data_IF_374457238954
#
_entry.id   IF_374457238954
#
_cell.length_a   1.000
_cell.length_b   1.000
_cell.length_c   1.000
_cell.angle_alpha   90.00
_cell.angle_beta   90.00
_cell.angle_gamma   90.00
#
_symmetry.space_group_name_H-M   'P 1'
#
loop_
_entity.id
_entity.type
_entity.pdbx_description
1 polymer ?
#
# COMPACT_ATOMS: atom_id res chain seq x y z
N UNK A 1 62.62 -2.99 9.14
CA UNK A 1 63.03 -2.35 7.90
C UNK A 1 61.06 -1.31 7.60
N UNK A 2 60.99 -0.38 8.05
CA UNK A 2 59.59 0.78 7.44
C UNK A 2 59.63 0.98 6.02
N UNK A 3 58.85 0.88 5.25
CA UNK A 3 58.60 1.51 3.84
C UNK A 3 57.51 2.13 3.29
N UNK A 4 57.54 3.55 3.62
CA UNK A 4 56.10 4.55 3.81
C UNK A 4 56.16 4.80 2.11
N UNK A 5 54.87 4.31 1.92
CA UNK A 5 54.63 5.13 0.56
C UNK A 5 53.54 6.17 0.28
N UNK A 6 53.83 7.37 0.45
CA UNK A 6 52.56 8.30 0.49
C UNK A 6 52.08 8.76 -0.65
N UNK A 7 50.80 8.95 -1.11
CA UNK A 7 49.81 9.58 -1.78
C UNK A 7 49.62 10.92 -1.84
N UNK A 8 50.22 11.43 -2.92
CA UNK A 8 49.84 12.79 -3.00
C UNK A 8 48.32 12.65 -3.69
N UNK A 9 47.39 13.58 -3.31
CA UNK A 9 46.43 14.27 -3.70
C UNK A 9 46.54 15.83 -4.67
N UNK A 10 46.49 15.88 -5.98
CA UNK A 10 46.31 16.51 -6.97
C UNK A 10 45.07 17.06 -6.92
N UNK A 11 44.81 18.70 -6.23
CA UNK A 11 43.71 19.11 -6.37
C UNK A 11 43.30 19.31 -8.05
N UNK A 12 42.19 19.01 -8.80
CA UNK A 12 41.37 19.11 -10.03
C UNK A 12 40.62 20.49 -9.67
N UNK A 13 40.93 22.13 -10.13
CA UNK A 13 39.96 22.73 -9.96
C UNK A 13 38.58 22.23 -11.58
N UNK A 14 37.32 22.78 -11.09
CA UNK A 14 36.33 22.64 -12.06
C UNK A 14 35.69 24.17 -12.41
N UNK A 15 35.89 24.96 -13.36
CA UNK A 15 35.76 25.99 -13.85
C UNK A 15 33.98 26.13 -14.34
N UNK A 16 32.96 27.28 -13.53
CA UNK A 16 31.99 27.30 -13.75
C UNK A 16 31.62 28.25 -14.99
N UNK A 17 31.45 27.45 -15.60
CA UNK A 17 30.52 28.11 -16.85
C UNK A 17 28.84 28.32 -16.90
N UNK A 18 28.48 29.43 -16.61
CA UNK A 18 27.07 29.88 -16.18
C UNK A 18 26.62 29.37 -17.91
N UNK A 19 25.67 28.65 -17.60
CA UNK A 19 24.91 28.99 -19.26
C UNK A 19 23.42 29.37 -18.78
N UNK A 20 23.49 30.45 -19.40
CA UNK A 20 21.65 31.31 -19.39
C UNK A 20 20.97 30.74 -20.51
N UNK A 21 20.04 30.37 -19.78
CA UNK A 21 18.64 29.65 -20.83
C UNK A 21 18.25 30.77 -21.78
N UNK A 22 18.28 30.33 -23.36
CA UNK A 22 17.24 32.03 -23.89
C UNK A 22 15.77 31.68 -23.86
N UNK A 23 15.18 32.66 -24.24
CA UNK A 23 13.94 32.88 -23.36
C UNK A 23 12.78 32.19 -24.73
N UNK A 24 13.36 31.18 -25.24
CA UNK A 24 13.16 30.21 -26.48
C UNK A 24 12.40 29.12 -25.87
N UNK A 25 13.18 28.45 -24.73
CA UNK A 25 13.38 27.47 -23.95
C UNK A 25 11.46 27.55 -22.92
N UNK A 26 11.59 28.68 -22.75
CA UNK A 26 10.27 28.99 -21.75
C UNK A 26 9.07 28.36 -22.26
N UNK A 27 8.64 28.34 -23.58
CA UNK A 27 7.38 28.30 -24.55
C UNK A 27 7.13 26.97 -24.91
N UNK A 28 8.36 25.89 -24.94
CA UNK A 28 7.93 24.82 -25.08
C UNK A 28 7.66 23.78 -23.48
N UNK A 29 8.42 24.41 -22.59
CA UNK A 29 8.06 23.94 -20.83
C UNK A 29 6.54 24.10 -20.56
N UNK A 30 5.75 25.11 -21.52
CA UNK A 30 4.43 25.49 -20.79
C UNK A 30 3.34 24.93 -21.65
N UNK A 31 3.52 24.08 -23.06
CA UNK A 31 2.47 23.51 -23.27
C UNK A 31 2.53 21.91 -23.24
N UNK A 32 3.85 21.44 -22.01
CA UNK A 32 3.91 20.24 -21.78
C UNK A 32 2.98 20.18 -20.00
N UNK A 33 3.47 21.61 -19.49
CA UNK A 33 2.36 21.63 -18.05
C UNK A 33 0.90 21.70 -18.56
N UNK A 34 0.30 21.90 -19.22
CA UNK A 34 -1.17 21.90 -19.17
C UNK A 34 -1.72 20.47 -19.38
N UNK A 35 -0.94 19.50 -19.75
CA UNK A 35 -1.50 17.95 -20.12
C UNK A 35 -1.45 17.51 -19.13
N UNK A 36 -0.45 17.65 -17.76
CA UNK A 36 -0.08 16.88 -16.71
C UNK A 36 -0.52 17.16 -15.27
N UNK A 37 -1.76 17.97 -15.62
CA UNK A 37 -2.71 18.09 -14.39
C UNK A 37 -3.45 16.52 -13.96
N UNK A 38 -2.84 15.69 -13.61
CA UNK A 38 -3.11 14.16 -12.63
C UNK A 38 -3.54 14.61 -11.10
N UNK A 39 -4.71 14.95 -11.24
CA UNK A 39 -5.52 15.37 -9.54
C UNK A 39 -4.85 14.51 -8.56
N UNK A 40 -3.77 15.77 -7.61
CA UNK A 40 -3.92 15.20 -6.55
C UNK A 40 -4.15 14.51 -5.85
N UNK A 41 -4.46 13.16 -5.70
CA UNK A 41 -5.17 12.08 -4.56
C UNK A 41 -6.54 13.36 -3.72
N UNK A 42 -7.60 13.60 -4.35
CA UNK A 42 -8.56 14.05 -3.21
C UNK A 42 -8.85 13.09 -1.88
N UNK A 43 -8.06 13.51 -0.67
CA UNK A 43 -8.42 12.90 0.40
C UNK A 43 -9.25 13.18 0.37
N UNK A 44 -10.19 12.27 0.90
CA UNK A 44 -11.86 12.11 1.67
C UNK A 44 -12.31 12.93 2.25
N UNK A 45 -13.52 13.45 2.21
CA UNK A 45 -13.41 14.23 3.84
C UNK A 45 -13.65 13.26 4.68
N UNK A 46 -13.67 14.24 6.32
CA UNK A 46 -13.27 13.01 7.11
C UNK A 46 -15.15 12.81 7.25
N UNK A 47 -15.33 11.45 7.08
CA UNK A 47 -16.39 10.69 7.26
C UNK A 47 -16.88 11.31 9.07
N UNK A 48 -17.82 11.78 9.32
CA UNK A 48 -18.48 12.07 10.76
C UNK A 48 -17.99 10.29 11.59
N UNK A 49 -16.98 10.36 12.26
CA UNK A 49 -16.84 8.94 12.90
C UNK A 49 -17.78 8.69 14.20
N UNK A 50 -18.68 7.43 13.71
CA UNK A 50 -19.14 6.84 15.67
C UNK A 50 -18.49 5.64 15.93
N UNK A 51 -18.64 6.34 17.28
CA UNK A 51 -17.41 5.52 18.21
C UNK A 51 -18.26 3.56 18.30
N UNK A 52 -17.39 2.79 18.18
CA UNK A 52 -17.50 1.38 18.12
C UNK A 52 -17.67 1.20 19.45
N UNK A 53 -18.62 1.45 20.47
CA UNK A 53 -18.68 1.16 22.28
C UNK A 53 -18.05 0.13 22.58
N UNK A 54 -16.81 0.42 23.79
CA UNK A 54 -16.34 -0.83 24.07
C UNK A 54 -15.48 -1.60 22.98
N UNK A 55 -15.00 -0.96 22.35
CA UNK A 55 -13.77 -1.53 20.93
C UNK A 55 -12.91 -2.21 22.03
N UNK A 56 -12.31 -1.87 22.77
CA UNK A 56 -11.34 -2.20 23.81
C UNK A 56 -11.78 -4.00 24.60
N UNK A 57 -12.97 -3.91 24.51
CA UNK A 57 -13.09 -5.09 25.37
C UNK A 57 -13.63 -6.25 24.69
N UNK A 58 -13.22 -6.54 22.68
CA UNK A 58 -13.66 -7.14 22.20
C UNK A 58 -12.29 -7.47 21.33
N UNK A 59 -12.62 -8.07 20.56
CA UNK A 59 -11.27 -8.23 19.33
C UNK A 59 -11.46 -7.43 18.06
N UNK A 60 -10.39 -6.52 18.43
CA UNK A 60 -9.81 -5.35 16.91
C UNK A 60 -9.06 -5.78 15.70
N UNK A 61 -10.14 -5.76 14.52
CA UNK A 61 -9.22 -5.91 13.67
C UNK A 61 -8.33 -5.17 13.00
N UNK A 62 -7.13 -4.79 12.40
CA UNK A 62 -6.74 -3.72 12.28
C UNK A 62 -5.63 -4.19 10.69
N UNK A 63 -6.09 -3.95 9.07
CA UNK A 63 -6.30 -4.65 8.10
C UNK A 63 -5.82 -3.42 7.29
N UNK A 64 -4.55 -4.11 6.66
CA UNK A 64 -3.30 -3.38 5.91
C UNK A 64 -3.24 -4.17 4.99
N UNK A 65 -2.54 -3.72 3.58
CA UNK A 65 -1.88 -4.14 2.20
C UNK A 65 -0.64 -3.96 2.73
N UNK A 66 0.08 -4.68 1.30
CA UNK A 66 1.44 -4.42 0.88
C UNK A 66 1.77 -2.74 0.85
N UNK A 67 2.24 -1.48 1.50
CA UNK A 67 2.96 -0.93 1.11
C UNK A 67 1.76 0.53 1.82
N UNK A 68 0.43 -0.15 2.03
CA UNK A 68 -0.52 0.55 2.97
C UNK A 68 0.10 1.51 4.56
N UNK A 69 0.73 0.94 4.68
CA UNK A 69 1.18 1.72 6.12
C UNK A 69 1.56 0.40 7.26
N UNK A 70 1.42 -0.72 6.70
CA UNK A 70 1.78 -1.36 8.21
C UNK A 70 2.22 -1.36 9.39
N UNK A 71 3.65 -1.22 8.76
CA UNK A 71 4.28 -0.30 9.92
C UNK A 71 4.30 0.24 11.23
N UNK A 72 3.69 1.29 10.86
CA UNK A 72 3.28 2.44 11.37
C UNK A 72 2.02 1.59 12.13
N UNK A 73 0.85 1.56 11.71
CA UNK A 73 -0.27 1.15 12.26
C UNK A 73 0.25 -0.02 13.37
N UNK A 74 1.46 -1.13 13.06
CA UNK A 74 1.82 -1.81 13.68
C UNK A 74 2.59 -0.87 15.24
N UNK A 75 3.24 -0.38 15.10
CA UNK A 75 3.73 0.41 15.89
C UNK A 75 2.53 1.33 17.09
N UNK A 76 1.70 1.91 16.10
CA UNK A 76 0.51 2.61 16.95
C UNK A 76 -0.16 1.90 17.58
N UNK A 77 -0.54 0.65 17.30
CA UNK A 77 -1.41 -0.43 18.12
C UNK A 77 -0.53 -1.06 19.31
N UNK A 78 0.62 -0.99 18.98
CA UNK A 78 1.79 -1.40 19.94
C UNK A 78 1.22 -0.87 21.17
N UNK A 79 1.70 0.49 21.38
CA UNK A 79 1.39 1.48 22.19
C UNK A 79 0.28 1.29 22.69
N UNK A 80 -1.18 1.55 22.04
CA UNK A 80 -2.23 1.87 21.98
C UNK A 80 -2.96 0.19 23.19
N UNK A 81 -2.57 -1.12 22.39
CA UNK A 81 -2.85 -2.22 23.31
C UNK A 81 -2.24 -2.51 24.61
N UNK A 82 -1.14 -1.60 24.87
CA UNK A 82 -0.33 -1.50 26.41
C UNK A 82 -0.72 -0.59 27.27
N UNK A 83 -1.27 0.93 26.32
CA UNK A 83 -1.93 2.04 27.16
C UNK A 83 -3.27 0.83 27.73
N UNK A 84 -4.15 0.77 26.99
CA UNK A 84 -5.41 -0.44 27.04
C UNK A 84 -5.36 -1.19 28.04
N UNK A 85 -4.11 -2.47 27.98
CA UNK A 85 -4.23 -3.24 28.93
C UNK A 85 -4.45 -4.27 28.08
N UNK A 86 -4.51 -4.40 26.87
CA UNK A 86 -5.08 -5.68 26.61
C UNK A 86 -4.10 -6.71 25.33
N UNK A 87 -4.11 -8.06 24.87
CA UNK A 87 -2.83 -8.40 24.20
C UNK A 87 -2.83 -8.08 22.72
N UNK A 88 -1.92 -7.89 21.94
CA UNK A 88 -1.94 -7.83 20.36
C UNK A 88 -1.18 -8.76 20.02
N UNK A 89 -1.46 -8.99 18.78
CA UNK A 89 -1.38 -10.06 18.35
C UNK A 89 -0.74 -9.51 16.54
N UNK A 90 -0.19 -10.33 15.74
CA UNK A 90 0.37 -9.72 14.31
C UNK A 90 0.61 -10.89 13.57
N UNK A 91 -0.63 -10.94 12.20
CA UNK A 91 -0.45 -12.19 11.64
C UNK A 91 0.70 -11.98 10.56
N UNK A 92 1.62 -12.90 10.68
CA UNK A 92 2.53 -13.25 10.04
C UNK A 92 2.15 -14.37 9.24
N UNK A 93 2.96 -15.33 7.92
CA UNK A 93 2.47 -16.01 7.20
C UNK A 93 2.48 -17.81 7.62
N UNK A 94 3.41 -17.47 9.01
CA UNK A 94 4.33 -18.88 9.28
C UNK A 94 3.48 -19.42 10.21
N UNK A 95 3.10 -18.64 11.69
CA UNK A 95 2.32 -19.07 12.99
C UNK A 95 1.27 -18.36 13.56
N UNK A 96 1.98 -16.89 13.22
CA UNK A 96 0.78 -15.97 14.06
C UNK A 96 -0.75 -15.62 12.93
N UNK A 97 -1.43 -16.13 12.35
CA UNK A 97 -2.78 -16.60 11.44
C UNK A 97 -3.23 -17.41 12.67
N UNK A 98 -2.99 -18.33 13.80
CA UNK A 98 -3.48 -18.81 14.38
C UNK A 98 -3.65 -17.58 15.74
N UNK A 99 -2.52 -17.25 16.04
CA UNK A 99 -3.09 -16.52 17.21
C UNK A 99 -4.29 -15.46 16.77
N UNK A 100 -4.35 -14.71 16.01
CA UNK A 100 -5.78 -13.89 15.45
C UNK A 100 -6.59 -14.55 14.84
N UNK A 101 -6.63 -15.70 14.70
CA UNK A 101 -7.73 -17.01 14.55
C UNK A 101 -8.09 -16.74 16.10
N UNK A 102 -7.77 -17.32 16.75
CA UNK A 102 -7.92 -17.69 18.43
C UNK A 102 -8.78 -16.48 18.88
N UNK A 103 -7.90 -15.36 18.67
CA UNK A 103 -8.50 -14.34 19.86
C UNK A 103 -10.13 -14.23 19.16
N UNK A 104 -10.16 -14.10 17.68
CA UNK A 104 -11.43 -13.55 17.10
C UNK A 104 -12.61 -14.78 17.50
N UNK A 105 -12.11 -16.16 17.35
CA UNK A 105 -12.83 -17.54 17.93
C UNK A 105 -13.04 -17.51 18.86
N UNK A 106 -12.25 -16.83 20.05
CA UNK A 106 -12.69 -17.04 21.47
C UNK A 106 -13.43 -15.64 21.76
N UNK A 107 -13.67 -14.75 21.00
CA UNK A 107 -13.84 -13.36 21.17
C UNK A 107 -13.55 -12.41 22.42
N UNK A 108 -12.10 -12.68 22.35
CA UNK A 108 -11.23 -12.18 23.76
C UNK A 108 -10.65 -10.58 22.96
N UNK A 109 -10.86 -9.68 24.22
CA UNK A 109 -10.48 -8.67 24.16
C UNK A 109 -8.92 -8.55 23.51
N UNK A 110 -8.57 -8.16 22.64
CA UNK A 110 -6.96 -7.89 21.90
C UNK A 110 -7.22 -6.79 20.81
N UNK A 111 -6.01 -6.87 19.90
CA UNK A 111 -5.65 -5.98 18.72
C UNK A 111 -4.89 -7.34 17.76
N UNK A 112 -5.72 -7.78 16.59
CA UNK A 112 -4.69 -8.26 15.59
C UNK A 112 -4.69 -7.43 14.42
N UNK A 113 -3.18 -7.82 13.77
CA UNK A 113 -2.92 -6.33 13.06
C UNK A 113 -2.96 -7.79 12.04
N UNK A 114 -3.48 -7.63 10.51
CA UNK A 114 -3.58 -8.91 9.42
C UNK A 114 -2.81 -7.69 8.22
N UNK A 115 -1.61 -8.23 8.33
CA UNK A 115 -0.65 -7.74 6.94
C UNK A 115 -1.56 -8.67 5.63
N UNK A 116 -1.79 -8.11 4.07
CA UNK A 116 -2.56 -8.32 3.18
C UNK A 116 -4.00 -8.88 3.51
N UNK A 117 -4.62 -8.09 4.45
CA UNK A 117 -6.52 -8.43 4.66
C UNK A 117 -6.63 -8.82 3.18
N UNK A 118 -7.51 -10.03 3.57
CA UNK A 118 -8.36 -10.31 2.32
C UNK A 118 -9.76 -10.16 2.64
N UNK A 119 -10.50 -10.52 1.44
CA UNK A 119 -12.09 -10.72 1.68
C UNK A 119 -12.13 -12.17 2.60
N UNK A 120 -11.80 -13.22 2.26
CA UNK A 120 -11.30 -14.83 3.17
C UNK A 120 -11.50 -14.22 4.80
N UNK A 121 -10.33 -13.83 4.99
CA UNK A 121 -10.39 -12.58 6.24
C UNK A 121 -10.91 -11.88 7.02
N UNK A 122 -11.83 -11.29 6.05
CA UNK A 122 -13.01 -10.30 6.63
C UNK A 122 -13.69 -11.46 6.84
N UNK A 123 -14.23 -12.81 6.01
CA UNK A 123 -15.09 -13.29 6.27
C UNK A 123 -14.99 -14.38 7.12
N UNK A 124 -14.06 -15.10 7.61
CA UNK A 124 -13.52 -15.71 8.88
C UNK A 124 -13.52 -14.95 9.77
N UNK A 125 -13.12 -13.97 10.60
CA UNK A 125 -12.79 -13.15 11.68
C UNK A 125 -13.75 -11.90 11.61
N UNK A 126 -14.41 -11.75 10.76
CA UNK A 126 -15.01 -9.74 11.22
C UNK A 126 -16.89 -10.28 11.62
N UNK A 127 -16.83 -10.53 12.39
CA UNK A 127 -18.53 -10.59 13.36
C UNK A 127 -18.97 -9.13 13.47
N UNK A 128 -20.40 -9.52 12.93
CA UNK A 128 -21.11 -7.98 13.04
C UNK A 128 -21.20 -7.31 13.83
N UNK A 129 -20.15 -6.09 13.74
CA UNK A 129 -20.41 -4.62 14.83
C UNK A 129 -18.53 -4.92 15.23
N UNK A 130 -18.34 -5.98 14.77
CA UNK A 130 -16.61 -5.98 15.42
C UNK A 130 -15.73 -4.89 15.09
N UNK A 131 -15.10 -4.23 15.30
CA UNK A 131 -14.16 -2.61 15.51
C UNK A 131 -13.17 -3.49 14.14
N UNK A 132 -13.20 -2.74 13.06
CA UNK A 132 -12.27 -2.95 11.69
C UNK A 132 -11.65 -1.67 11.82
N UNK A 133 -10.29 -1.70 11.92
CA UNK A 133 -9.41 -0.36 10.93
C UNK A 133 -8.80 -1.12 9.67
N UNK A 134 -9.04 -0.08 8.78
CA UNK A 134 -9.02 -0.52 7.33
C UNK A 134 -7.82 0.48 6.98
N UNK A 135 -6.66 0.40 6.37
CA UNK A 135 -5.96 1.16 5.85
C UNK A 135 -5.77 1.13 4.28
N UNK A 136 -6.14 2.13 3.15
CA UNK A 136 -5.96 2.37 2.04
C UNK A 136 -5.04 2.97 1.68
N UNK A 137 -4.34 2.85 0.16
CA UNK A 137 -3.45 3.93 -0.21
C UNK A 137 -3.74 4.12 -1.28
N UNK A 138 -2.96 5.11 -2.39
CA UNK A 138 -3.46 5.72 -3.33
C UNK A 138 -2.39 4.65 -4.23
N UNK A 139 -3.32 3.15 -5.00
CA UNK A 139 -2.88 2.43 -5.53
C UNK A 139 -1.25 3.44 -6.67
N UNK A 140 -1.54 4.31 -6.86
CA UNK A 140 0.32 4.51 -7.52
C UNK A 140 1.30 5.05 -6.54
N UNK A 141 0.58 5.79 -5.58
CA UNK A 141 1.68 5.49 -4.25
C UNK A 141 2.46 4.48 -3.70
N UNK A 142 1.58 3.37 -3.73
CA UNK A 142 1.82 2.00 -3.51
C UNK A 142 2.48 1.53 -4.76
N UNK A 143 2.82 1.26 -5.79
CA UNK A 143 3.24 0.66 -6.48
C UNK A 143 4.82 1.38 -6.56
N UNK A 144 4.60 2.49 -6.62
CA UNK A 144 6.06 3.55 -6.57
C UNK A 144 6.91 2.95 -5.08
N UNK A 145 5.75 2.97 -4.00
CA UNK A 145 6.39 2.50 -2.50
C UNK A 145 7.13 0.71 -2.81
N UNK A 146 6.21 0.44 -3.38
CA UNK A 146 6.96 -1.06 -3.64
C UNK A 146 7.91 -1.34 -4.33
N UNK A 147 7.93 -0.83 -5.61
CA UNK A 147 9.32 -0.43 -5.99
C UNK A 147 10.54 0.04 -5.17
N UNK A 148 10.49 1.31 -5.05
CA UNK A 148 11.48 1.69 -4.07
C UNK A 148 12.33 0.91 -3.19
N UNK A 149 10.75 0.45 -2.48
CA UNK A 149 11.54 -0.40 -0.85
C UNK A 149 12.33 -1.88 -1.31
N UNK A 150 11.50 -2.30 -2.93
CA UNK A 150 12.20 -3.99 -3.40
C UNK A 150 13.74 -3.48 -4.13
N UNK A 151 14.04 -2.12 -4.41
CA UNK A 151 15.13 -2.14 -4.91
C UNK A 151 16.44 -1.73 -3.72
N UNK A 152 15.78 -1.12 -2.81
CA UNK A 152 16.80 -0.13 -1.74
C UNK A 152 16.68 -1.62 -0.21
N UNK A 153 16.01 -2.29 -0.22
CA UNK A 153 15.69 -3.31 1.05
C UNK A 153 16.65 -4.04 1.39
N UNK A 154 17.38 -4.97 2.01
CA UNK A 154 18.10 -6.11 2.44
C UNK A 154 17.92 -7.29 3.58
N UNK A 155 16.52 -7.28 3.34
CA UNK A 155 15.93 -8.03 4.21
C UNK A 155 16.08 -9.29 3.33
N UNK A 156 16.45 -11.15 4.18
CA UNK A 156 16.87 -11.75 3.81
C UNK A 156 15.99 -12.77 2.81
N UNK A 157 14.51 -12.52 2.53
CA UNK A 157 13.51 -12.75 1.85
C UNK A 157 13.85 -12.42 0.45
N UNK A 158 13.93 -11.27 0.47
CA UNK A 158 14.88 -10.68 -0.80
C UNK A 158 16.03 -10.72 -1.72
N UNK A 159 16.30 -11.22 -0.81
CA UNK A 159 17.81 -12.25 -1.72
C UNK A 159 17.77 -13.73 -1.96
N UNK A 160 16.31 -13.91 -1.68
CA UNK A 160 15.56 -15.12 -2.74
C UNK A 160 15.48 -15.17 -3.98
N UNK A 161 16.20 -16.30 -4.83
CA UNK A 161 16.14 -16.21 -5.77
C UNK A 161 14.73 -16.45 -6.38
N UNK A 162 13.97 -15.75 -7.90
CA UNK A 162 12.87 -16.31 -8.37
C UNK A 162 12.98 -16.71 -9.25
N UNK A 163 12.08 -18.27 -9.09
CA UNK A 163 12.11 -18.71 -10.96
C UNK A 163 11.14 -18.24 -12.02
N UNK A 164 10.46 -16.96 -11.86
CA UNK A 164 9.93 -16.43 -12.64
C UNK A 164 10.85 -15.25 -13.40
N UNK A 165 11.93 -15.13 -12.50
CA UNK A 165 12.89 -14.44 -13.09
C UNK A 165 14.64 -14.82 -13.26
N UNK A 166 14.26 -16.14 -13.91
CA UNK A 166 15.36 -16.99 -14.09
C UNK A 166 16.50 -17.66 -13.08
N UNK A 167 16.24 -17.26 -11.59
CA UNK A 167 16.62 -17.96 -10.78
C UNK A 167 17.08 -16.48 -10.51
N UNK A 168 17.50 -15.11 -10.95
CA UNK A 168 17.44 -13.95 -10.61
C UNK A 168 16.77 -13.52 -9.02
N UNK A 169 17.52 -12.71 -8.55
CA UNK A 169 16.77 -12.05 -6.97
C UNK A 169 15.82 -10.79 -7.74
N UNK A 170 14.78 -9.95 -7.21
CA UNK A 170 14.09 -9.33 -7.15
C UNK A 170 14.99 -7.49 -7.55
N UNK A 171 15.80 -7.73 -6.83
CA UNK A 171 16.95 -6.48 -6.65
C UNK A 171 17.64 -6.40 -7.89
N UNK A 172 17.90 -7.76 -8.09
CA UNK A 172 19.45 -8.01 -9.54
C UNK A 172 18.64 -7.73 -10.73
N UNK A 173 16.86 -8.11 -10.81
CA UNK A 173 16.12 -8.02 -11.82
C UNK A 173 16.29 -6.27 -12.05
N UNK A 174 15.90 -5.37 -11.19
CA UNK A 174 15.66 -3.66 -10.71
C UNK A 174 16.95 -3.12 -11.33
N UNK A 175 18.40 -3.64 -10.72
CA UNK A 175 19.41 -3.50 -11.18
C UNK A 175 19.98 -3.22 -12.76
N UNK A 176 19.68 -4.33 -13.27
CA UNK A 176 19.78 -4.46 -14.85
C UNK A 176 18.47 -4.14 -16.00
N UNK A 177 17.65 -3.44 -15.59
CA UNK A 177 16.57 -3.23 -16.07
C UNK A 177 16.75 -1.76 -16.23
N UNK A 178 15.78 -0.72 -16.95
CA UNK A 178 15.34 0.42 -16.99
C UNK A 178 14.29 0.83 -15.77
N UNK A 179 14.86 1.96 -15.44
CA UNK A 179 13.94 2.19 -13.90
C UNK A 179 12.65 2.32 -14.58
N UNK A 180 11.98 2.28 -16.09
CA UNK A 180 10.92 2.54 -16.29
C UNK A 180 10.14 1.35 -15.93
N UNK A 181 10.63 0.12 -16.92
CA UNK A 181 10.24 -1.13 -17.11
C UNK A 181 10.48 -1.59 -15.05
N UNK A 182 11.21 -1.11 -14.75
CA UNK A 182 11.62 -1.95 -13.06
C UNK A 182 9.99 -1.36 -12.06
N UNK A 183 9.76 -0.15 -12.38
CA UNK A 183 8.47 0.39 -11.59
C UNK A 183 7.45 -0.14 -12.30
N UNK A 184 7.20 -0.48 -13.71
CA UNK A 184 6.53 -0.92 -14.13
C UNK A 184 6.17 -2.74 -13.76
N UNK A 185 7.01 -3.63 -14.10
CA UNK A 185 7.36 -4.44 -13.70
C UNK A 185 6.31 -4.81 -12.41
N UNK A 186 7.30 -4.14 -11.39
CA UNK A 186 6.81 -3.90 -9.86
C UNK A 186 5.31 -3.45 -9.70
N UNK A 187 4.55 -2.82 -10.59
CA UNK A 187 3.55 -2.29 -10.16
C UNK A 187 2.30 -3.38 -10.82
N UNK A 188 3.12 -4.03 -12.06
CA UNK A 188 2.36 -5.22 -12.27
C UNK A 188 2.49 -6.46 -11.08
N UNK A 189 3.10 -6.73 -10.58
CA UNK A 189 3.48 -7.44 -9.31
C UNK A 189 2.32 -7.49 -8.35
N UNK A 190 2.28 -5.94 -7.94
CA UNK A 190 1.35 -5.85 -6.46
C UNK A 190 -0.19 -5.30 -7.25
N UNK A 191 -0.53 -5.80 -8.18
CA UNK A 191 -2.00 -5.42 -8.91
C UNK A 191 -2.70 -6.07 -7.75
N UNK A 192 -2.37 -7.68 -7.75
CA UNK A 192 -3.28 -8.50 -6.69
C UNK A 192 -3.40 -7.87 -5.24
N UNK A 193 -2.59 -7.46 -4.80
CA UNK A 193 -2.72 -6.56 -3.45
C UNK A 193 -3.72 -5.25 -3.76
N UNK A 194 -3.49 -4.51 -4.97
CA UNK A 194 -4.03 -3.45 -5.24
C UNK A 194 -6.14 -3.72 -5.14
N UNK A 195 -5.87 -4.69 -5.72
CA UNK A 195 -7.18 -5.20 -5.93
C UNK A 195 -8.17 -6.07 -4.75
N UNK A 196 -7.16 -6.79 -4.00
CA UNK A 196 -7.66 -7.60 -2.39
C UNK A 196 -7.75 -6.10 -1.74
N UNK A 197 -7.08 -4.97 -1.99
CA UNK A 197 -7.98 -3.45 -0.92
C UNK A 197 -9.21 -3.28 -1.51
N UNK A 198 -9.11 -2.81 -2.93
CA UNK A 198 -10.22 -2.68 -3.41
C UNK A 198 -11.83 -3.63 -3.24
N UNK A 199 -11.35 -4.72 -2.88
CA UNK A 199 -12.62 -5.72 -2.60
C UNK A 199 -12.61 -5.18 -0.93
N UNK A 200 -12.00 -5.57 -0.49
CA UNK A 200 -11.92 -5.15 1.17
C UNK A 200 -12.53 -3.80 1.37
N UNK A 201 -12.18 -2.58 0.89
CA UNK A 201 -12.79 -1.37 0.65
C UNK A 201 -13.90 -1.15 0.66
N UNK A 202 -14.70 -2.12 -0.45
CA UNK A 202 -15.60 -1.77 -1.07
C UNK A 202 -16.40 -2.60 -0.23
N UNK A 203 -16.62 -3.72 0.73
CA UNK A 203 -17.06 -4.74 1.46
C UNK A 203 -17.31 -3.98 2.45
N UNK A 204 -16.27 -3.13 3.15
CA UNK A 204 -16.47 -2.54 4.01
C UNK A 204 -16.60 -1.26 4.77
N UNK A 205 -16.56 -0.99 3.30
CA UNK A 205 -16.68 0.99 3.39
C UNK A 205 -18.17 1.59 4.50
N UNK A 206 -19.07 1.14 4.24
CA UNK A 206 -20.25 1.23 4.36
C UNK A 206 -20.81 0.48 5.59
N UNK A 207 -19.84 -0.54 6.10
CA UNK A 207 -19.94 -0.73 7.56
C UNK A 207 -19.67 -0.27 9.04
N UNK A 208 -20.95 -0.11 9.89
CA UNK A 208 -20.78 0.64 10.85
C UNK A 208 -19.55 0.29 12.07
N UNK A 209 -19.09 -0.66 11.68
CA UNK A 209 -17.91 -1.42 12.56
C UNK A 209 -17.18 -0.67 12.12
N UNK A 210 -16.76 -0.18 10.89
CA UNK A 210 -15.04 0.20 9.86
C UNK A 210 -14.72 1.23 10.21
N UNK A 211 -13.67 1.67 10.36
CA UNK A 211 -13.34 3.11 9.78
C UNK A 211 -12.16 2.59 9.03
N UNK A 212 -12.19 3.39 7.89
CA UNK A 212 -10.72 3.56 6.71
C UNK A 212 -10.59 4.40 6.60
N UNK A 213 -9.26 4.61 6.46
CA UNK A 213 -7.95 5.44 6.55
C UNK A 213 -7.68 5.76 5.14
N UNK A 214 -7.22 6.95 4.65
CA UNK A 214 -6.11 6.83 3.29
C UNK A 214 -4.58 7.37 3.83
N UNK A 215 -4.55 6.73 3.43
CA UNK A 215 -2.70 6.43 4.53
C UNK A 215 -2.04 8.01 4.00
N UNK A 216 -2.80 8.89 3.06
CA UNK A 216 -2.20 10.31 2.68
C UNK A 216 -2.65 11.38 4.01
N UNK A 217 -4.05 10.87 4.77
CA UNK A 217 -3.93 11.55 5.97
C UNK A 217 -3.44 11.62 7.04
N UNK A 218 -2.19 10.77 6.82
CA UNK A 218 -1.44 10.87 7.81
C UNK A 218 -0.16 11.78 7.54
N UNK A 219 -0.20 12.51 6.36
CA UNK A 219 0.23 13.23 5.96
C UNK A 219 0.38 14.88 6.21
N UNK A 220 -1.17 14.90 5.81
CA UNK A 220 -1.79 16.28 6.07
C UNK A 220 -1.94 16.46 7.03
N UNK A 221 -2.55 15.40 7.79
CA UNK A 221 -3.23 15.86 9.45
C UNK A 221 -2.48 14.58 10.56
N UNK A 222 -1.54 14.41 11.21
CA UNK A 222 -1.15 13.07 11.25
C UNK A 222 -2.16 13.09 12.57
N UNK A 223 -2.10 14.10 13.81
CA UNK A 223 -2.57 14.17 15.50
C UNK A 223 -4.26 14.40 15.20
N UNK A 224 -4.68 14.32 14.00
CA UNK A 224 -6.13 15.06 13.83
C UNK A 224 -6.53 13.26 13.26
N UNK A 225 -5.70 12.57 12.65
CA UNK A 225 -6.12 11.03 12.03
C UNK A 225 -6.00 10.29 12.86
N UNK A 226 -4.72 10.50 13.76
CA UNK A 226 -5.16 9.51 15.15
C UNK A 226 -6.05 9.94 16.17
N UNK A 227 -6.13 10.91 16.54
CA UNK A 227 -7.11 10.97 17.27
C UNK A 227 -8.45 10.28 16.79
N UNK A 228 -8.94 10.54 15.79
CA UNK A 228 -9.69 10.08 15.01
C UNK A 228 -10.15 8.88 14.94
N UNK A 229 -9.66 7.66 14.97
CA UNK A 229 -8.70 6.30 15.36
C UNK A 229 -8.94 5.94 16.60
N UNK A 230 -8.33 6.79 17.44
CA UNK A 230 -8.45 6.50 18.97
C UNK A 230 -10.05 6.72 19.42
N UNK A 231 -10.16 7.85 18.87
CA UNK A 231 -12.45 7.86 18.98
C UNK A 231 -13.23 6.96 18.79
N UNK A 232 -12.94 6.41 17.51
CA UNK A 232 -13.54 5.47 16.44
C UNK A 232 -13.32 4.24 17.56
N UNK A 233 -12.66 3.97 18.28
CA UNK A 233 -12.41 2.81 19.49
C UNK A 233 -12.66 3.02 20.59
N UNK A 234 -13.46 3.94 21.00
CA UNK A 234 -14.16 4.48 22.38
C UNK A 234 -12.80 4.31 23.28
N UNK A 235 -11.68 4.75 23.18
CA UNK A 235 -10.51 5.22 23.68
C UNK A 235 -10.57 6.27 25.21
N UNK A 236 -11.58 6.95 25.17
CA UNK A 236 -12.52 7.80 26.22
C UNK A 236 -11.00 8.57 26.65
N UNK A 237 -10.94 8.62 28.07
CA UNK A 237 -9.77 10.07 28.68
C UNK A 237 -8.29 9.47 27.75
N UNK A 238 -8.28 8.57 27.33
CA UNK A 238 -6.67 7.92 26.63
C UNK A 238 -6.59 8.49 25.80
N UNK A 239 -7.23 9.19 24.70
CA UNK A 239 -7.36 9.80 23.16
C UNK A 239 -6.23 10.63 23.38
N UNK A 240 -5.88 11.82 24.30
CA UNK A 240 -4.80 12.40 24.19
C UNK A 240 -3.59 12.13 24.76
N UNK A 241 -3.34 11.12 25.47
CA UNK A 241 -2.58 10.81 25.62
C UNK A 241 -1.56 9.18 24.84
N UNK A 242 -2.99 8.78 23.92
CA UNK A 242 -2.44 7.63 23.17
C UNK A 242 -1.95 8.55 21.47
N UNK A 243 -2.86 9.71 21.27
CA UNK A 243 -2.09 10.38 20.12
C UNK A 243 -0.75 11.60 20.37
N UNK A 244 -0.37 11.86 21.36
CA UNK A 244 0.87 12.22 21.91
C UNK A 244 1.63 11.31 21.85
N UNK A 245 1.82 9.88 22.14
CA UNK A 245 2.64 8.95 21.99
C UNK A 245 3.02 8.51 20.89
N UNK A 246 1.89 8.42 19.82
CA UNK A 246 1.94 8.19 18.45
C UNK A 246 2.84 9.25 17.24
N UNK A 247 2.62 11.10 17.98
CA UNK A 247 3.59 11.76 17.57
C UNK A 247 4.76 11.07 17.17
N UNK A 248 5.68 10.47 17.94
CA UNK A 248 6.93 10.03 17.64
C UNK A 248 6.98 9.57 16.70
N UNK A 249 5.72 9.13 16.03
CA UNK A 249 5.93 7.77 14.32
C UNK A 249 5.54 9.24 13.28
N UNK A 250 5.17 10.32 13.74
CA UNK A 250 4.98 11.22 12.38
C UNK A 250 6.28 11.74 11.49
N UNK A 251 6.66 11.11 10.97
CA UNK A 251 7.83 11.62 9.58
C UNK A 251 8.33 12.77 9.37
N UNK A 252 7.26 13.83 9.62
CA UNK A 252 7.51 15.11 9.40
C UNK A 252 7.88 16.02 10.18
N UNK A 253 7.82 15.17 11.88
CA UNK A 253 8.50 15.42 12.89
C UNK A 253 9.96 15.21 13.10
N UNK A 254 9.86 14.09 13.05
CA UNK A 254 10.76 12.80 13.68
C UNK A 254 11.84 12.84 12.50
N UNK A 255 11.46 12.78 11.53
CA UNK A 255 12.61 12.14 9.99
C UNK A 255 12.23 10.77 10.33
N UNK A 256 12.88 9.54 9.52
CA UNK A 256 12.78 8.12 9.29
C UNK A 256 13.93 7.76 10.12
N UNK A 257 13.41 7.49 10.80
CA UNK A 257 15.15 6.34 11.93
C UNK A 257 15.35 5.56 11.49
N UNK A 258 14.85 4.69 10.49
CA UNK A 258 15.03 3.49 9.46
C UNK A 258 14.58 4.03 7.87
N UNK A 259 15.52 4.39 7.10
CA UNK A 259 15.35 5.15 6.40
C UNK A 259 14.97 3.99 4.70
N UNK A 260 15.17 2.84 5.30
CA UNK A 260 14.83 1.57 4.67
C UNK A 260 13.55 1.65 4.48
N UNK A 261 12.60 1.70 5.14
CA UNK A 261 11.42 1.36 4.76
C UNK A 261 10.36 2.77 4.58
N UNK A 262 11.03 3.67 4.05
CA UNK A 262 10.45 5.43 3.74
C UNK A 262 11.21 5.48 2.49
N UNK A 263 10.21 5.15 1.37
CA UNK A 263 10.63 5.92 0.54
C UNK A 263 10.77 7.40 -0.07
N UNK A 264 12.00 7.97 -0.68
CA UNK A 264 12.40 9.10 -0.28
C UNK A 264 11.24 10.08 -1.31
N UNK A 265 10.73 11.50 -1.16
CA UNK A 265 9.89 12.32 -1.53
C UNK A 265 10.68 12.40 -3.20
N UNK A 266 11.58 13.13 -3.42
CA UNK A 266 11.98 13.59 -4.47
C UNK A 266 12.04 12.62 -5.64
N UNK A 267 12.29 11.50 -6.04
CA UNK A 267 12.05 10.43 -6.96
C UNK A 267 10.54 10.11 -7.20
N UNK A 268 9.62 10.20 -6.52
CA UNK A 268 8.43 9.82 -6.72
C UNK A 268 7.66 10.18 -7.69
N UNK A 269 7.76 11.55 -8.02
CA UNK A 269 7.75 11.80 -9.39
C UNK A 269 7.44 11.28 -10.18
N UNK A 270 8.80 11.14 -10.77
CA UNK A 270 9.11 10.49 -12.13
C UNK A 270 9.01 9.57 -11.89
N UNK A 271 9.28 8.58 -10.94
CA UNK A 271 8.41 7.15 -11.32
C UNK A 271 6.80 6.98 -10.98
N UNK A 272 5.69 8.42 -10.74
CA UNK A 272 4.56 8.34 -11.30
C UNK A 272 4.24 8.42 -12.91
N UNK A 273 5.20 9.30 -13.07
CA UNK A 273 5.34 9.35 -14.70
C UNK A 273 5.75 8.32 -15.73
N UNK A 274 6.94 7.80 -15.34
CA UNK A 274 6.98 6.00 -15.52
C UNK A 274 5.51 5.16 -15.87
N UNK A 275 5.26 4.92 -14.85
CA UNK A 275 4.00 4.16 -14.76
C UNK A 275 2.99 4.68 -15.29
N UNK A 276 2.59 6.16 -15.46
CA UNK A 276 1.47 6.54 -16.21
C UNK A 276 1.63 6.75 -17.68
N UNK A 277 3.23 6.49 -18.05
CA UNK A 277 3.41 6.12 -19.63
C UNK A 277 2.99 4.66 -20.18
N UNK A 278 2.81 3.62 -19.42
CA UNK A 278 2.28 2.59 -19.48
C UNK A 278 0.73 2.48 -19.58
N UNK A 279 0.11 2.84 -20.92
CA UNK A 279 -1.50 3.53 -21.22
C UNK A 279 -2.27 2.35 -20.07
N UNK A 280 -1.99 0.85 -20.14
CA UNK A 280 -2.64 -0.04 -19.92
C UNK A 280 -2.54 -0.24 -18.61
N UNK A 281 -1.41 0.40 -17.65
CA UNK A 281 -1.51 0.21 -16.18
C UNK A 281 -1.76 2.04 -15.86
N UNK A 282 -1.74 3.07 -16.55
CA UNK A 282 -2.83 4.29 -16.03
C UNK A 282 -4.00 4.06 -16.26
N UNK A 283 -4.57 3.02 -17.17
CA UNK A 283 -6.25 3.11 -16.99
C UNK A 283 -6.45 2.35 -15.87
N UNK A 284 -5.81 1.38 -15.61
CA UNK A 284 -6.45 0.39 -14.56
C UNK A 284 -6.02 1.16 -13.13
N UNK A 285 -4.80 1.63 -13.37
CA UNK A 285 -4.91 2.70 -12.12
C UNK A 285 -5.81 3.44 -11.49
N UNK A 286 -5.82 4.31 -12.34
CA UNK A 286 -7.61 5.57 -12.54
C UNK A 286 -8.80 4.64 -12.22
N UNK A 287 -8.71 3.64 -12.61
CA UNK A 287 -10.21 2.90 -12.56
C UNK A 287 -9.74 2.28 -10.54
N UNK A 288 -8.93 1.74 -10.30
CA UNK A 288 -8.49 1.35 -8.93
C UNK A 288 -9.02 2.60 -7.98
N UNK A 289 -8.38 3.86 -8.43
CA UNK A 289 -8.24 5.10 -7.79
C UNK A 289 -10.07 5.67 -7.08
N UNK A 290 -11.21 5.07 -8.50
CA UNK A 290 -12.57 5.53 -8.73
C UNK A 290 -12.60 4.37 -6.95
N UNK A 291 -12.39 3.35 -7.77
CA UNK A 291 -13.15 2.26 -6.72
C UNK A 291 -12.58 1.99 -5.21
N UNK A 292 -11.62 2.49 -5.20
CA UNK A 292 -11.14 2.79 -3.52
C UNK A 292 -11.41 4.23 -2.86
N UNK A 293 -12.09 5.26 -3.29
CA UNK A 293 -12.93 6.33 -3.57
C UNK A 293 -11.88 7.37 -3.23
N UNK A 294 -10.94 7.26 -3.98
CA UNK A 294 -10.16 8.76 -4.34
C UNK A 294 -10.62 9.79 -5.44
N UNK A 295 -11.45 9.44 -6.14
CA UNK A 295 -12.34 10.07 -7.26
C UNK A 295 -14.03 10.40 -6.70
N UNK A 296 -13.73 12.15 -6.62
CA UNK A 296 -14.84 12.50 -6.33
C UNK A 296 -15.38 12.82 -7.63
N UNK A 297 -16.80 12.24 -7.59
CA UNK A 297 -17.47 12.86 -8.47
C UNK A 297 -17.01 12.09 -10.11
N UNK A 298 -15.95 11.07 -10.09
CA UNK A 298 -15.91 10.22 -11.55
C UNK A 298 -17.06 9.16 -11.21
N UNK A 299 -17.77 8.71 -12.15
CA UNK A 299 -18.76 7.58 -12.35
C UNK A 299 -17.65 6.46 -12.13
N UNK A 300 -17.74 5.21 -11.59
CA UNK A 300 -16.77 4.53 -11.39
C UNK A 300 -17.27 3.15 -12.86
N UNK A 301 -16.24 2.90 -13.34
CA UNK A 301 -16.49 2.69 -14.53
C UNK A 301 -17.11 0.84 -14.17
N UNK A 302 -17.41 0.73 -15.21
CA UNK A 302 -18.56 -0.54 -15.49
C UNK A 302 -17.58 -2.04 -15.30
N UNK A 303 -17.95 -2.75 -13.95
CA UNK A 303 -17.01 -3.47 -13.45
C UNK A 303 -16.60 -4.82 -14.48
N UNK A 304 -17.24 -5.09 -15.80
CA UNK A 304 -17.16 -5.80 -16.56
C UNK A 304 -15.91 -5.50 -17.54
N UNK A 305 -15.75 -4.05 -17.21
CA UNK A 305 -14.85 -3.14 -18.45
C UNK A 305 -13.49 -3.00 -17.20
N UNK A 306 -13.19 -3.23 -15.93
CA UNK A 306 -12.08 -3.64 -15.25
C UNK A 306 -11.78 -4.63 -15.42
N UNK A 307 -12.75 -5.57 -15.15
CA UNK A 307 -12.36 -7.10 -14.99
C UNK A 307 -11.75 -7.14 -16.75
N UNK A 308 -12.48 -7.29 -17.89
CA UNK A 308 -11.35 -6.72 -19.08
C UNK A 308 -9.86 -6.64 -18.98
N UNK A 309 -9.31 -5.13 -18.47
CA UNK A 309 -8.31 -4.49 -18.45
C UNK A 309 -7.25 -5.68 -17.96
N UNK A 310 -7.94 -6.25 -16.60
CA UNK A 310 -7.16 -6.69 -15.68
C UNK A 310 -6.97 -8.59 -15.67
N UNK A 311 -7.85 -9.14 -17.26
CA UNK A 311 -7.29 -10.01 -17.48
C UNK A 311 -6.45 -9.93 -19.06
N UNK A 312 -6.77 -8.86 -19.41
CA UNK A 312 -5.70 -8.52 -20.49
C UNK A 312 -3.85 -8.19 -20.00
N UNK A 313 -4.22 -7.48 -18.92
CA UNK A 313 -3.01 -7.42 -17.70
C UNK A 313 -1.86 -8.44 -17.58
N UNK A 314 -3.11 -9.59 -17.20
CA UNK A 314 -2.52 -10.60 -17.02
C UNK A 314 -1.88 -11.52 -18.43
N UNK A 315 -2.58 -11.92 -18.72
CA UNK A 315 -2.36 -12.47 -20.42
C UNK A 315 -1.39 -11.87 -20.73
N UNK A 316 -0.91 -10.22 -20.68
CA UNK A 316 0.25 -10.01 -21.54
C UNK A 316 1.35 -10.10 -20.39
N UNK A 317 1.49 -10.15 -19.02
CA UNK A 317 2.56 -10.16 -18.08
C UNK A 317 2.83 -11.68 -17.68
N UNK A 318 4.52 -11.77 -18.18
CA UNK A 318 4.68 -13.31 -17.71
C UNK A 318 5.37 -13.45 -16.17
N UNK A 319 3.96 -12.66 -15.33
CA UNK A 319 4.92 -12.90 -13.96
C UNK A 319 3.92 -14.24 -12.99
N UNK A 320 3.99 -14.78 -12.64
CA UNK A 320 3.73 -16.01 -12.05
C UNK A 320 3.25 -15.51 -10.49
N UNK A 321 3.15 -14.65 -10.12
CA UNK A 321 2.60 -14.31 -8.72
C UNK A 321 1.38 -13.99 -8.51
N UNK A 322 0.80 -14.09 -9.47
CA UNK A 322 -0.78 -14.08 -9.78
C UNK A 322 -1.60 -15.55 -9.77
N UNK A 323 -1.39 -15.50 -7.88
CA UNK A 323 -2.40 -16.41 -7.43
C UNK A 323 -4.08 -16.78 -8.27
N UNK A 324 -4.44 -16.16 -8.02
CA UNK A 324 -6.04 -15.36 -8.73
C UNK A 324 -5.91 -15.46 -10.63
N UNK A 325 -4.85 -15.49 -10.80
CA UNK A 325 -4.73 -15.42 -12.38
C UNK A 325 -3.84 -16.55 -13.09
N UNK A 326 -3.67 -17.84 -12.28
CA UNK A 326 -3.41 -18.77 -13.82
C UNK A 326 -3.38 -18.76 -14.83
N UNK A 327 -2.33 -18.76 -15.73
CA UNK A 327 -2.73 -18.81 -17.78
C UNK A 327 -3.37 -17.72 -17.98
N UNK A 328 -3.67 -16.48 -17.59
CA UNK A 328 -4.53 -15.48 -18.36
C UNK A 328 -6.19 -15.56 -17.90
N UNK A 329 -6.44 -16.88 -16.61
CA UNK A 329 -7.45 -17.14 -16.48
C UNK A 329 -7.83 -16.88 -15.41
N UNK A 330 -9.08 -15.42 -14.78
CA UNK A 330 -9.66 -15.07 -13.59
C UNK A 330 -9.92 -16.08 -13.36
N UNK A 331 -10.55 -16.39 -12.31
CA UNK A 331 -11.85 -17.89 -11.95
C UNK A 331 -13.05 -17.07 -12.08
N UNK A 332 -13.76 -17.30 -12.37
CA UNK A 332 -15.23 -16.78 -11.84
C UNK A 332 -16.19 -16.63 -10.37
N UNK A 333 -16.00 -16.02 -10.05
CA UNK A 333 -16.46 -16.00 -7.98
C UNK A 333 -15.07 -15.59 -7.47
N UNK A 334 -14.07 -16.00 -7.68
CA UNK A 334 -12.76 -15.24 -6.76
C UNK A 334 -12.66 -14.13 -6.02
N UNK A 335 -13.51 -12.75 -7.03
CA UNK A 335 -13.43 -11.89 -6.58
C UNK A 335 -14.43 -11.34 -6.40
N UNK A 336 -15.61 -11.56 -5.21
CA UNK A 336 -16.65 -11.30 -4.62
C UNK A 336 -17.31 -9.85 -5.27
N UNK A 337 -16.71 -9.05 -5.58
CA UNK A 337 -16.96 -7.57 -5.98
C UNK A 337 -17.17 -7.63 -7.61
N UNK A 338 -16.86 -8.47 -8.08
CA UNK A 338 -16.56 -8.23 -9.60
C UNK A 338 -17.21 -10.13 -9.93
N UNK A 339 -18.13 -10.46 -9.52
CA UNK A 339 -18.93 -11.87 -10.23
C UNK A 339 -18.91 -11.95 -11.71
N UNK A 340 -18.66 -11.25 -12.34
CA UNK A 340 -18.80 -11.36 -13.81
C UNK A 340 -16.87 -11.45 -14.60
N UNK A 341 -15.84 -11.42 -13.02
CA UNK A 341 -14.85 -11.36 -13.69
C UNK A 341 -14.36 -13.04 -13.53
N UNK A 342 -14.68 -13.83 -14.56
CA UNK A 342 -13.58 -15.07 -14.72
C UNK A 342 -14.01 -16.16 -15.87
N UNK A 343 -13.42 -16.87 -16.41
CA UNK A 343 -14.20 -18.16 -17.12
C UNK A 343 -15.41 -19.04 -15.95
N UNK A 344 -16.33 -19.75 -16.08
CA UNK A 344 -16.46 -20.27 -15.42
C UNK A 344 -16.02 -21.39 -14.83
N UNK A 345 -15.87 -21.90 -13.65
CA UNK A 345 -15.37 -23.02 -13.37
C UNK A 345 -14.82 -24.07 -14.39
N UNK A 346 -14.21 -24.26 -14.64
CA UNK A 346 -14.04 -25.73 -15.38
C UNK A 346 -14.39 -27.09 -14.26
N UNK A 347 -15.54 -27.55 -14.95
CA UNK A 347 -16.38 -28.41 -13.46
C UNK A 347 -15.09 -29.49 -13.63
N UNK A 348 -14.05 -30.04 -14.08
CA UNK A 348 -13.31 -31.32 -13.54
C UNK A 348 -12.35 -30.55 -12.84
N UNK A 349 -11.86 -29.43 -12.59
CA UNK A 349 -10.84 -28.83 -10.97
C UNK A 349 -11.72 -28.77 -9.96
N UNK A 350 -12.97 -29.82 -9.63
CA UNK A 350 -13.29 -29.54 -8.25
C UNK A 350 -12.87 -31.01 -7.66
N UNK A 351 -12.21 -31.94 -8.17
CA UNK A 351 -12.15 -33.14 -7.82
C UNK A 351 -10.82 -32.79 -6.97
#
# INVERSE_FOLDING_TARGET
RASSKGRQYENFAIGETEMRPSAAFLTIVLHVAVANNFPEPLIPERAQVRPVRSSWNSSILVGTHHKTGTVLLAKVFRLAAKTMGVPRSKANKTSTGAACAELFAARSPGVCIEEHTSDRTLRQWLAPGAPFIHMVRDPVAMCVSAYQYHLLATEPWLQQPYKDLQGHTLQHYYHNTSRADGVRFECKRLMNEIVEEALVFNATKVRAGTLTFFFESFSADFDGTMRQMFEFLDSGAAVEQLVKQASQYDLSRHGAEDERHVSTSQEKPALREMLFADEMLRDILIDMRVFLGYSRGIVAPEPGLLCSKLRTLCATTNVGFFSWCPHGRVVRGKIPSLPDCGEPANPRQRH
#
